data_IF_975708527049
#
_entry.id   IF_975708527049
#
_cell.length_a   1.000
_cell.length_b   1.000
_cell.length_c   1.000
_cell.angle_alpha   90.00
_cell.angle_beta   90.00
_cell.angle_gamma   90.00
#
_symmetry.space_group_name_H-M   'P 1'
#
loop_
_entity.id
_entity.type
_entity.pdbx_description
1 polymer ?
#
# COMPACT_ATOMS: atom_id res chain seq x y z
N UNK A 1 -1.68 30.01 3.28
CA UNK A 1 -3.16 29.40 2.89
C UNK A 1 -3.04 28.87 1.69
N UNK A 2 -2.96 27.34 1.59
CA UNK A 2 -3.52 26.79 0.37
C UNK A 2 -4.60 26.93 0.37
N UNK A 3 -4.86 27.12 -1.31
CA UNK A 3 -6.59 27.27 -1.71
C UNK A 3 -6.92 25.89 -1.81
N UNK A 4 -8.05 26.11 -2.14
CA UNK A 4 -9.42 24.56 -2.65
C UNK A 4 -8.49 24.51 -3.53
N UNK A 5 -8.18 25.09 -4.18
CA UNK A 5 -7.86 25.05 -5.84
C UNK A 5 -6.52 24.23 -6.02
N UNK A 6 -5.48 24.38 -5.04
CA UNK A 6 -4.27 24.04 -4.98
C UNK A 6 -4.00 22.77 -4.09
N UNK A 7 -5.21 22.39 -3.26
CA UNK A 7 -5.71 21.05 -2.25
C UNK A 7 -6.29 20.32 -3.06
N UNK A 8 -7.14 20.35 -3.83
CA UNK A 8 -7.50 19.67 -5.36
C UNK A 8 -6.44 19.17 -6.10
N UNK A 9 -5.84 19.89 -6.53
CA UNK A 9 -3.91 20.02 -7.14
C UNK A 9 -3.58 18.73 -6.92
N UNK A 10 -3.30 18.73 -5.86
CA UNK A 10 -2.55 18.20 -5.07
C UNK A 10 -2.95 16.54 -4.67
N UNK A 11 -4.64 16.43 -4.18
CA UNK A 11 -5.30 15.11 -4.01
C UNK A 11 -5.09 14.49 -5.67
N UNK A 12 -5.72 15.34 -6.87
CA UNK A 12 -5.09 14.85 -8.72
C UNK A 12 -4.03 14.56 -8.42
N UNK A 13 -2.80 15.14 -7.91
CA UNK A 13 -1.15 14.33 -8.80
C UNK A 13 -1.30 12.95 -7.71
N UNK A 14 -1.43 12.92 -6.47
CA UNK A 14 -1.37 12.26 -5.66
C UNK A 14 -2.18 10.87 -6.37
N UNK A 15 -3.49 11.00 -6.39
CA UNK A 15 -3.97 9.77 -7.14
C UNK A 15 -3.48 9.38 -8.14
N UNK A 16 -2.62 10.12 -9.50
CA UNK A 16 -1.98 9.55 -10.17
C UNK A 16 -0.95 8.34 -9.82
N UNK A 17 -0.24 9.71 -8.55
CA UNK A 17 1.07 8.62 -8.51
C UNK A 17 0.88 7.18 -7.69
N UNK A 18 -0.42 6.96 -6.69
CA UNK A 18 -0.85 5.58 -6.53
C UNK A 18 -1.20 4.62 -7.68
N UNK A 19 -1.68 5.23 -8.29
CA UNK A 19 -2.29 4.34 -9.39
C UNK A 19 -1.08 4.26 -10.47
N UNK A 20 -0.08 4.50 -10.38
CA UNK A 20 0.91 3.98 -11.04
C UNK A 20 1.95 2.82 -10.28
N UNK A 21 2.26 3.33 -8.57
CA UNK A 21 2.32 2.73 -7.75
C UNK A 21 1.53 1.64 -7.51
N UNK A 22 0.09 1.26 -7.76
CA UNK A 22 -0.75 0.27 -7.38
C UNK A 22 -0.62 -0.79 -8.76
N UNK A 23 -0.15 -0.20 -10.23
CA UNK A 23 -0.16 -0.93 -11.28
C UNK A 23 0.92 -1.68 -11.04
N UNK A 24 1.82 -1.22 -10.39
CA UNK A 24 3.40 -2.00 -10.50
C UNK A 24 4.13 -2.41 -9.40
N UNK A 25 3.03 -2.57 -8.21
CA UNK A 25 2.77 -3.75 -7.28
C UNK A 25 1.97 -4.73 -7.70
N UNK A 26 1.13 -4.49 -8.10
CA UNK A 26 0.76 -5.60 -8.74
C UNK A 26 1.08 -6.37 -9.99
N UNK A 27 2.05 -6.22 -10.33
CA UNK A 27 2.79 -6.42 -11.75
C UNK A 27 3.88 -7.19 -11.14
N UNK A 28 4.28 -7.24 -10.01
CA UNK A 28 5.35 -7.45 -9.09
C UNK A 28 5.01 -8.89 -8.35
N UNK A 29 3.78 -8.63 -8.20
CA UNK A 29 3.08 -9.63 -7.14
C UNK A 29 2.51 -10.68 -8.27
N UNK A 30 2.48 -10.68 -9.26
CA UNK A 30 1.81 -11.20 -10.56
C UNK A 30 3.30 -12.03 -10.74
N UNK A 31 4.29 -11.28 -11.13
CA UNK A 31 5.45 -12.40 -11.34
C UNK A 31 5.72 -13.22 -9.84
N UNK A 32 5.77 -12.50 -8.98
CA UNK A 32 5.93 -13.85 -7.43
C UNK A 32 5.24 -14.62 -7.44
N UNK A 33 3.59 -14.13 -7.42
CA UNK A 33 2.69 -15.29 -7.45
C UNK A 33 2.73 -16.50 -8.54
N UNK A 34 3.73 -16.15 -9.83
CA UNK A 34 3.84 -16.86 -11.16
C UNK A 34 4.91 -18.19 -10.54
N UNK A 35 5.81 -17.49 -9.97
CA UNK A 35 6.66 -18.39 -9.04
C UNK A 35 6.57 -19.21 -8.27
N UNK A 36 6.46 -20.45 -7.71
CA UNK A 36 5.82 -21.19 -6.55
C UNK A 36 6.43 -20.62 -5.44
N UNK A 37 6.24 -19.58 -4.49
CA UNK A 37 6.40 -19.17 -3.44
C UNK A 37 6.61 -20.40 -2.51
N UNK A 38 7.61 -20.85 -2.17
CA UNK A 38 7.60 -22.36 -1.67
C UNK A 38 8.92 -21.78 -0.33
N UNK A 39 8.94 -22.93 0.39
CA UNK A 39 10.19 -22.59 1.04
C UNK A 39 11.32 -22.78 0.56
N UNK A 40 11.37 -24.02 -0.87
CA UNK A 40 13.09 -23.53 -1.40
C UNK A 40 12.61 -22.78 -2.19
N UNK A 41 11.82 -21.95 -2.47
CA UNK A 41 12.22 -20.41 -3.17
C UNK A 41 12.92 -19.61 -2.43
N UNK A 42 11.94 -19.65 -0.77
CA UNK A 42 12.60 -18.49 -0.31
C UNK A 42 14.32 -19.09 0.56
N UNK A 43 14.17 -20.10 0.48
CA UNK A 43 15.91 -20.43 0.62
C UNK A 43 17.03 -20.21 -0.40
N UNK A 44 16.35 -19.88 -1.75
CA UNK A 44 17.04 -19.87 -2.45
C UNK A 44 17.69 -18.34 -2.60
N UNK A 45 16.66 -17.49 -1.65
CA UNK A 45 17.26 -16.04 -2.09
C UNK A 45 18.53 -15.87 -1.56
N UNK A 46 19.50 -16.44 -0.94
CA UNK A 46 20.86 -16.40 -0.80
C UNK A 46 21.29 -16.71 -1.76
N UNK A 47 21.18 -17.83 -2.36
CA UNK A 47 22.59 -18.01 -3.71
C UNK A 47 21.81 -17.07 -4.71
N UNK A 48 20.87 -16.44 -5.05
CA UNK A 48 19.96 -16.04 -6.13
C UNK A 48 19.43 -14.71 -6.01
N UNK A 49 20.92 -14.02 -6.77
CA UNK A 49 20.29 -12.58 -6.87
C UNK A 49 19.34 -12.23 -7.84
N UNK A 50 18.41 -12.95 -8.58
CA UNK A 50 17.20 -12.72 -9.10
C UNK A 50 16.09 -12.42 -8.44
N UNK A 51 15.72 -13.87 -7.65
CA UNK A 51 15.09 -14.21 -6.14
C UNK A 51 15.09 -13.18 -5.44
N UNK A 52 16.22 -12.70 -5.23
CA UNK A 52 16.57 -11.42 -3.74
C UNK A 52 16.05 -10.41 -4.52
N UNK A 53 16.87 -9.67 -5.72
CA UNK A 53 15.94 -8.97 -6.35
C UNK A 53 14.76 -8.35 -6.41
N UNK A 54 13.81 -9.60 -6.72
CA UNK A 54 12.98 -9.64 -7.07
C UNK A 54 11.54 -9.79 -5.81
N UNK A 55 12.35 -10.48 -4.53
CA UNK A 55 11.75 -9.90 -3.51
C UNK A 55 12.23 -8.00 -2.76
N UNK A 56 12.78 -8.09 -3.30
CA UNK A 56 13.60 -6.52 -2.64
C UNK A 56 12.43 -5.40 -3.51
N UNK A 57 12.45 -5.45 -4.49
CA UNK A 57 11.63 -4.68 -5.52
C UNK A 57 9.93 -5.05 -5.39
N UNK A 58 9.34 -6.20 -4.68
CA UNK A 58 8.25 -5.98 -4.16
C UNK A 58 7.65 -5.99 -2.75
N UNK A 59 8.83 -5.61 -1.94
CA UNK A 59 8.60 -5.08 -0.43
C UNK A 59 8.73 -3.73 -0.79
N UNK A 60 9.45 -3.07 -1.26
CA UNK A 60 9.94 -1.81 -1.52
C UNK A 60 8.43 -1.00 -2.24
N UNK A 61 8.23 -2.15 -3.32
CA UNK A 61 6.90 -0.99 -3.77
C UNK A 61 5.58 -1.11 -3.22
N UNK A 62 5.59 -2.44 -2.17
CA UNK A 62 4.41 -2.50 -1.59
C UNK A 62 4.36 -1.60 -0.18
N UNK A 63 5.41 -1.28 0.11
CA UNK A 63 5.66 0.07 1.29
C UNK A 63 5.42 1.05 0.88
N UNK A 64 5.92 1.58 -0.82
CA UNK A 64 5.81 2.76 -1.19
C UNK A 64 4.03 2.92 -1.13
N UNK A 65 3.55 2.33 -1.84
CA UNK A 65 1.86 2.24 -2.21
C UNK A 65 0.85 2.83 -0.81
N UNK A 66 1.54 1.61 0.11
CA UNK A 66 0.94 1.94 1.64
C UNK A 66 1.66 2.99 2.51
N UNK A 67 2.59 3.61 1.95
CA UNK A 67 2.73 4.59 2.66
C UNK A 67 2.17 6.27 2.08
N UNK A 68 2.61 5.96 0.55
CA UNK A 68 1.83 7.41 -0.04
C UNK A 68 0.35 7.12 -0.08
N UNK A 69 -0.13 6.41 0.17
CA UNK A 69 -2.00 5.84 0.61
C UNK A 69 -1.85 7.01 1.54
N UNK A 70 -1.39 5.87 2.71
CA UNK A 70 -2.12 6.32 4.25
C UNK A 70 -1.16 7.65 4.58
N UNK A 71 0.07 8.07 4.02
CA UNK A 71 0.53 9.63 4.63
C UNK A 71 0.29 10.71 3.90
N UNK A 72 -0.16 10.71 2.77
CA UNK A 72 -0.01 11.48 1.86
C UNK A 72 -1.56 11.68 1.18
N UNK A 73 -2.25 10.65 0.67
CA UNK A 73 -3.20 10.50 -0.06
C UNK A 73 -4.04 10.72 0.75
N UNK A 74 -4.13 10.18 1.96
CA UNK A 74 -5.32 10.01 2.66
C UNK A 74 -5.65 11.55 3.62
N UNK A 75 -4.51 12.07 4.11
CA UNK A 75 -4.94 13.54 4.66
C UNK A 75 -4.88 14.78 3.89
N UNK A 76 -4.44 14.23 2.69
CA UNK A 76 -4.50 15.60 1.37
C UNK A 76 -6.43 15.25 0.58
N UNK A 77 -6.81 14.25 0.79
CA UNK A 77 -7.97 13.69 0.54
C UNK A 77 -9.24 14.23 1.59
N UNK A 78 -8.72 13.88 2.93
CA UNK A 78 -9.75 14.47 3.98
C UNK A 78 -9.57 16.13 3.79
N UNK A 79 -8.76 16.80 3.79
CA UNK A 79 -8.59 17.96 3.68
C UNK A 79 -9.36 18.72 2.89
N UNK A 80 -9.04 18.04 1.51
CA UNK A 80 -10.10 18.46 0.34
C UNK A 80 -11.38 18.48 0.52
N UNK A 81 -11.56 17.58 1.10
CA UNK A 81 -13.56 17.11 1.55
C UNK A 81 -13.36 18.15 3.01
N UNK A 82 -13.03 19.08 3.42
CA UNK A 82 -13.13 20.16 4.37
C UNK A 82 -13.06 19.10 5.81
N UNK A 83 -12.66 17.96 5.51
CA UNK A 83 -12.64 17.20 6.65
C UNK A 83 -11.77 17.46 8.09
N UNK A 84 -12.10 16.98 9.37
CA UNK A 84 -10.22 17.26 10.05
C UNK A 84 -9.41 16.62 10.18
N UNK A 85 -8.16 16.30 9.82
CA UNK A 85 -7.24 15.57 9.68
C UNK A 85 -6.43 15.36 11.37
N UNK A 86 -6.47 14.33 11.85
CA UNK A 86 -5.75 14.25 13.48
C UNK A 86 -4.22 12.99 12.98
N UNK A 87 -4.12 12.52 13.93
CA UNK A 87 -3.17 11.28 13.99
C UNK A 87 -3.20 10.48 12.97
N UNK A 88 -2.22 9.44 12.40
CA UNK A 88 -2.35 8.63 11.76
C UNK A 88 -3.37 7.86 11.79
N UNK A 89 -3.70 7.05 12.95
CA UNK A 89 -4.62 6.00 12.89
C UNK A 89 -6.15 6.56 12.97
N UNK A 90 -6.43 8.24 13.48
CA UNK A 90 -7.73 8.59 13.82
C UNK A 90 -7.82 8.75 11.99
N UNK A 91 -6.76 9.43 11.04
CA UNK A 91 -7.42 9.33 9.34
C UNK A 91 -7.83 8.06 8.97
N UNK A 92 -7.07 6.98 9.53
CA UNK A 92 -7.44 5.96 9.13
C UNK A 92 -8.46 5.37 9.43
N UNK A 93 -9.14 5.62 10.84
CA UNK A 93 -10.46 5.43 11.16
C UNK A 93 -11.38 6.36 10.65
N UNK A 94 -11.47 7.59 10.74
CA UNK A 94 -12.62 8.15 9.14
C UNK A 94 -12.56 7.53 8.29
N UNK A 95 -11.33 7.44 7.54
CA UNK A 95 -11.27 6.85 6.29
C UNK A 95 -12.59 5.32 5.97
N UNK A 96 -12.26 4.66 7.02
CA UNK A 96 -13.33 3.45 7.01
C UNK A 96 -14.52 3.81 7.35
N UNK A 97 -14.83 4.77 8.14
CA UNK A 97 -16.35 5.21 8.08
C UNK A 97 -16.78 6.44 7.19
N UNK A 98 -16.06 6.67 6.17
CA UNK A 98 -16.24 7.26 5.12
C UNK A 98 -16.65 6.50 3.94
N UNK A 99 -15.95 4.65 3.51
CA UNK A 99 -16.37 3.91 3.14
C UNK A 99 -15.23 4.03 2.03
N UNK A 100 -13.70 4.75 2.39
CA UNK A 100 -12.44 5.17 1.33
C UNK A 100 -11.54 3.73 1.81
N UNK A 101 -11.58 2.92 2.54
CA UNK A 101 -11.01 1.45 3.17
C UNK A 101 -11.88 1.06 3.84
N UNK A 102 -11.66 -0.93 3.92
CA UNK A 102 -12.58 -1.50 4.66
C UNK A 102 -12.08 -1.62 5.88
N UNK A 103 -11.25 -1.74 6.45
CA UNK A 103 -10.52 -1.86 7.84
C UNK A 103 -9.15 -1.23 8.44
N UNK A 104 -9.43 -0.39 9.22
CA UNK A 104 -8.67 0.25 9.45
C UNK A 104 -7.28 -0.82 10.55
N UNK A 105 -8.13 -2.06 11.17
CA UNK A 105 -7.44 -2.71 11.56
C UNK A 105 -6.74 -3.66 10.43
N UNK A 106 -7.05 -4.38 9.64
CA UNK A 106 -6.50 -5.06 8.24
C UNK A 106 -5.27 -3.87 8.02
N UNK A 107 -5.55 -2.50 7.66
CA UNK A 107 -3.84 -1.92 7.19
C UNK A 107 -3.17 -1.86 8.10
N UNK A 108 -3.38 -2.01 9.43
CA UNK A 108 -2.48 -1.85 10.40
C UNK A 108 -1.61 -3.35 10.55
N UNK A 109 -2.57 -4.42 10.03
CA UNK A 109 -1.83 -5.44 9.91
C UNK A 109 -0.67 -5.95 8.44
N UNK A 110 -1.65 -5.18 7.80
CA UNK A 110 -0.27 -5.11 6.13
C UNK A 110 1.01 -4.36 6.72
N UNK A 111 0.86 -3.17 7.42
CA UNK A 111 1.79 -2.42 7.70
C UNK A 111 3.12 -3.53 8.76
N UNK A 112 2.60 -3.77 9.47
CA UNK A 112 3.48 -4.74 10.32
C UNK A 112 3.66 -5.95 9.44
N UNK A 113 2.77 -6.67 8.69
CA UNK A 113 3.52 -7.42 7.50
C UNK A 113 4.54 -7.00 6.77
N UNK A 114 4.68 -5.69 6.36
CA UNK A 114 5.54 -4.54 5.58
C UNK A 114 7.10 -4.48 6.51
N UNK A 115 7.01 -4.42 7.73
CA UNK A 115 7.73 -4.66 8.66
C UNK A 115 8.81 -6.23 9.24
N UNK A 116 7.95 -7.25 9.01
CA UNK A 116 8.09 -8.66 8.95
C UNK A 116 9.32 -9.09 7.82
N UNK A 117 8.63 -8.60 6.15
CA UNK A 117 9.20 -8.93 5.66
C UNK A 117 10.64 -7.95 5.17
N UNK A 118 10.70 -6.88 5.99
CA UNK A 118 11.81 -6.38 5.84
C UNK A 118 13.21 -6.91 7.07
N UNK A 119 12.67 -7.58 8.92
CA UNK A 119 13.03 -8.25 9.61
C UNK A 119 13.73 -9.62 9.31
N UNK A 120 12.37 -10.21 8.71
CA UNK A 120 12.85 -11.61 8.95
C UNK A 120 13.65 -12.89 7.68
N UNK A 121 13.87 -11.80 6.40
CA UNK A 121 14.41 -12.42 5.54
C UNK A 121 15.95 -12.87 5.86
N UNK A 122 16.17 -12.37 7.11
CA UNK A 122 17.77 -13.13 7.67
C UNK A 122 17.82 -13.81 8.86
N UNK A 123 16.38 -14.12 9.28
CA UNK A 123 16.22 -15.24 10.51
C UNK A 123 15.50 -16.50 10.27
N UNK A 124 14.38 -16.37 9.17
CA UNK A 124 13.76 -17.59 9.49
C UNK A 124 13.04 -17.30 7.80
N UNK A 125 13.10 -18.81 7.22
CA UNK A 125 12.78 -18.90 5.98
C UNK A 125 11.37 -18.78 5.60
N UNK A 126 10.99 -19.96 7.05
CA UNK A 126 9.13 -19.91 7.26
C UNK A 126 8.79 -18.63 7.58
N UNK A 127 9.19 -18.41 8.43
CA UNK A 127 8.20 -16.92 8.88
C UNK A 127 8.49 -15.76 7.31
N UNK A 128 9.63 -15.66 6.91
CA UNK A 128 9.40 -14.70 6.04
C UNK A 128 8.64 -15.40 4.46
N UNK A 129 7.97 -16.63 4.38
CA UNK A 129 7.07 -17.53 3.66
C UNK A 129 5.74 -17.09 3.89
N UNK A 130 5.65 -17.28 4.90
CA UNK A 130 4.53 -16.90 5.69
C UNK A 130 4.09 -15.03 5.04
N UNK A 131 4.98 -14.20 5.98
CA UNK A 131 5.18 -12.85 5.26
C UNK A 131 4.92 -12.72 3.88
N UNK A 132 5.51 -13.33 3.26
CA UNK A 132 5.52 -13.10 1.84
C UNK A 132 3.98 -13.52 1.51
N UNK A 133 3.80 -14.80 1.82
CA UNK A 133 2.37 -15.15 1.19
C UNK A 133 1.19 -14.51 1.38
N UNK A 134 1.13 -13.79 3.18
CA UNK A 134 0.32 -12.56 3.51
C UNK A 134 0.24 -11.43 2.69
N UNK A 135 1.33 -11.05 2.62
CA UNK A 135 1.76 -10.14 1.98
C UNK A 135 1.42 -9.67 0.75
N UNK A 136 1.05 -10.71 -0.54
CA UNK A 136 0.85 -11.19 -2.11
C UNK A 136 -0.91 -11.58 -1.64
N UNK A 137 -1.35 -11.73 -0.55
CA UNK A 137 -2.67 -11.64 -0.51
C UNK A 137 -3.14 -10.27 -0.19
N UNK A 138 -2.70 -9.33 0.79
CA UNK A 138 -2.79 -8.25 1.05
C UNK A 138 -2.51 -6.97 -0.03
N UNK A 139 -1.95 -7.64 -1.39
CA UNK A 139 -1.76 -6.67 -2.32
C UNK A 139 -3.35 -6.19 -2.60
N UNK A 140 -4.20 -7.00 -2.86
CA UNK A 140 -5.70 -6.88 -3.35
C UNK A 140 -6.37 -5.74 -2.28
N UNK A 141 -5.87 -5.82 -0.92
CA UNK A 141 -6.40 -4.74 -0.10
C UNK A 141 -6.03 -3.40 -0.45
N UNK A 142 -4.55 -3.36 -0.71
CA UNK A 142 -4.14 -1.69 -0.72
C UNK A 142 -4.55 -1.20 -2.50
N UNK A 143 -4.78 -1.85 -3.01
CA UNK A 143 -5.10 -1.92 -4.55
C UNK A 143 -6.67 -1.61 -4.74
N UNK A 144 -7.59 -1.87 -3.75
CA UNK A 144 -8.41 -1.78 -3.85
C UNK A 144 -9.17 -0.54 -2.68
N UNK A 145 -8.42 -0.40 -2.06
CA UNK A 145 -8.01 1.23 -0.94
C UNK A 145 -7.65 2.30 -1.58
N UNK A 146 -6.45 2.18 -2.75
CA UNK A 146 -6.29 2.95 -3.62
C UNK A 146 -7.46 3.68 -4.51
N UNK A 147 -8.45 2.75 -5.54
CA UNK A 147 -9.53 2.69 -6.24
C UNK A 147 -10.49 3.34 -5.31
N UNK A 148 -10.57 2.93 -4.07
CA UNK A 148 -11.53 3.50 -3.51
C UNK A 148 -11.65 5.19 -2.99
N UNK A 149 -10.07 5.29 -2.56
CA UNK A 149 -9.95 6.97 -2.37
C UNK A 149 -9.89 7.71 -3.88
N UNK A 150 -9.12 7.00 -5.03
CA UNK A 150 -9.43 7.73 -6.09
C UNK A 150 -10.96 8.24 -6.81
N UNK A 151 -11.85 6.96 -6.56
CA UNK A 151 -12.88 7.63 -6.67
C UNK A 151 -13.98 8.46 -5.78
N UNK A 152 -13.21 8.66 -4.72
CA UNK A 152 -13.60 9.87 -3.82
C UNK A 152 -13.35 11.33 -4.01
N UNK A 153 -11.74 11.01 -4.79
CA UNK A 153 -11.02 12.21 -4.80
C UNK A 153 -12.11 12.77 -6.29
N UNK A 154 -11.88 11.87 -7.34
CA UNK A 154 -13.11 12.58 -8.43
C UNK A 154 -14.86 13.22 -8.10
N UNK A 155 -15.66 12.63 -6.99
CA UNK A 155 -16.44 13.08 -6.96
C UNK A 155 -16.37 14.42 -6.12
N UNK A 156 -15.45 14.93 -5.20
CA UNK A 156 -15.06 16.17 -4.70
C UNK A 156 -14.22 17.33 -5.61
N UNK A 157 -15.01 16.95 -6.87
CA UNK A 157 -14.34 17.73 -7.76
C UNK A 157 -15.54 18.87 -8.35
N UNK A 158 -15.56 20.17 -7.44
CA UNK A 158 -16.72 21.29 -7.93
C UNK A 158 -16.79 21.16 -9.45
N UNK A 159 -18.17 21.56 -9.74
CA UNK A 159 -18.10 21.75 -11.06
C UNK A 159 -18.01 23.32 -11.64
#
# INVERSE_FOLDING_TARGET
MTTLRDSQRIVEQLVRVTAKEARYLERTADRLRALNIDLPWVESLEDSDEHSEMLDAFVSRYGRLQDTLGDKLLPALLRAGLEKTGAQLDNLLRAEKLGWMESTQTWIELRELRNRLVHEYMESAGDLLDALQQALQGVSILTKTQVRMAAQAQKARPV
#
